data_IF_081941337266
#
_entry.id   IF_081941337266
#
_cell.length_a   1.000
_cell.length_b   1.000
_cell.length_c   1.000
_cell.angle_alpha   90.00
_cell.angle_beta   90.00
_cell.angle_gamma   90.00
#
_symmetry.space_group_name_H-M   'P 1'
#
loop_
_entity.id
_entity.type
_entity.pdbx_description
1 polymer ?
#
# COMPACT_ATOMS: atom_id res chain seq x y z
N UNK A 1 38.33 -4.37 22.14
CA UNK A 1 37.40 -3.45 22.05
C UNK A 1 36.31 -3.78 23.04
N UNK A 2 35.67 -4.37 22.87
CA UNK A 2 34.09 -4.69 24.05
C UNK A 2 34.75 -5.16 25.25
N UNK A 3 35.67 -6.02 25.40
CA UNK A 3 36.51 -6.32 26.79
C UNK A 3 37.11 -5.02 27.23
N UNK A 4 37.67 -3.91 27.10
CA UNK A 4 38.10 -3.07 27.12
C UNK A 4 37.99 -1.57 27.58
N UNK A 5 36.52 -1.94 27.32
CA UNK A 5 35.35 -0.46 27.42
C UNK A 5 34.79 -0.08 28.21
N UNK A 6 35.04 0.88 29.55
CA UNK A 6 34.47 0.76 30.90
C UNK A 6 33.53 2.21 30.47
N UNK A 7 33.27 3.04 29.65
CA UNK A 7 32.27 3.66 29.52
C UNK A 7 30.98 3.03 29.16
N UNK A 8 29.85 3.54 29.73
CA UNK A 8 28.68 2.45 29.33
C UNK A 8 27.87 2.93 28.25
N UNK A 9 27.76 4.34 27.77
CA UNK A 9 27.74 4.75 26.43
C UNK A 9 28.37 4.11 25.32
N UNK A 10 29.90 4.19 25.53
CA UNK A 10 30.31 3.17 24.42
C UNK A 10 29.78 2.10 24.42
N UNK A 11 29.55 1.45 25.40
CA UNK A 11 29.22 0.00 25.63
C UNK A 11 28.03 -0.41 24.69
N UNK A 12 27.10 0.62 25.09
CA UNK A 12 24.92 0.10 24.88
C UNK A 12 25.48 1.09 22.77
N UNK A 13 26.41 1.57 22.61
CA UNK A 13 26.24 1.64 21.22
C UNK A 13 27.60 0.64 20.00
N UNK A 14 28.03 -0.01 20.84
CA UNK A 14 29.15 -1.40 20.31
C UNK A 14 27.62 -2.24 20.55
N UNK A 15 27.17 -2.57 21.69
CA UNK A 15 25.88 -3.82 21.91
C UNK A 15 24.94 -3.47 20.72
N UNK A 16 24.59 -2.65 20.48
CA UNK A 16 23.87 -1.92 19.30
C UNK A 16 23.81 -2.40 17.86
N UNK A 17 25.17 -1.82 17.59
CA UNK A 17 26.00 -2.25 16.06
C UNK A 17 26.76 -3.44 15.90
N UNK A 18 26.56 -4.35 17.60
CA UNK A 18 26.81 -5.75 17.12
C UNK A 18 25.63 -6.60 16.90
N UNK A 19 24.45 -6.47 17.56
CA UNK A 19 23.24 -6.98 17.37
C UNK A 19 22.64 -7.22 15.63
N UNK A 20 23.08 -6.12 15.27
CA UNK A 20 22.52 -5.55 14.09
C UNK A 20 24.06 -6.11 13.25
N UNK A 21 25.15 -6.45 13.28
CA UNK A 21 26.15 -7.26 12.43
C UNK A 21 25.66 -8.53 12.50
N UNK A 22 25.51 -9.17 13.49
CA UNK A 22 25.07 -10.59 13.76
C UNK A 22 23.74 -10.86 12.98
N UNK A 23 22.66 -9.84 13.46
CA UNK A 23 21.04 -9.66 12.76
C UNK A 23 21.37 -10.26 10.88
N UNK A 24 22.32 -9.47 10.22
CA UNK A 24 22.83 -9.56 9.01
C UNK A 24 23.42 -10.73 8.77
N UNK A 25 24.29 -11.40 9.82
CA UNK A 25 25.29 -12.51 9.22
C UNK A 25 24.02 -13.62 9.50
N UNK A 26 23.02 -13.45 10.50
CA UNK A 26 22.41 -14.66 10.36
C UNK A 26 21.01 -14.71 9.65
N UNK A 27 20.96 -13.82 8.76
CA UNK A 27 19.86 -13.91 8.03
C UNK A 27 20.57 -13.81 6.38
N UNK A 28 21.52 -13.91 6.17
CA UNK A 28 22.41 -13.88 5.36
C UNK A 28 22.19 -12.79 4.29
N UNK A 29 21.28 -11.27 4.68
CA UNK A 29 21.07 -10.67 3.90
C UNK A 29 22.95 -9.94 3.54
N UNK A 30 23.06 -9.00 2.51
CA UNK A 30 24.23 -8.56 2.27
C UNK A 30 24.00 -6.43 2.67
N UNK A 31 24.56 -6.21 3.34
CA UNK A 31 24.02 -4.69 3.10
C UNK A 31 24.08 -3.83 2.12
N UNK A 32 24.55 -4.46 1.03
CA UNK A 32 24.62 -3.50 -0.28
C UNK A 32 22.94 -3.35 -0.80
N UNK A 33 22.55 -4.18 -0.37
CA UNK A 33 20.59 -4.49 -0.87
C UNK A 33 20.06 -3.44 -0.13
N UNK A 34 20.73 -2.72 0.78
CA UNK A 34 19.83 -1.47 0.96
C UNK A 34 20.15 -0.39 0.41
N UNK A 35 20.76 -0.07 -0.84
CA UNK A 35 21.13 0.58 -2.08
C UNK A 35 20.72 -0.10 -3.36
N UNK A 36 19.49 0.93 -3.64
CA UNK A 36 18.51 -0.13 -5.10
C UNK A 36 19.45 0.32 -6.29
N UNK A 37 19.17 -0.76 -6.73
CA UNK A 37 20.08 -0.70 -8.11
C UNK A 37 18.54 -0.91 -9.65
N UNK A 38 18.09 -2.03 -9.28
CA UNK A 38 16.74 -1.80 -9.61
C UNK A 38 15.53 -1.53 -8.72
N UNK A 39 14.42 -0.78 -9.62
CA UNK A 39 13.55 -0.54 -8.86
C UNK A 39 12.04 -1.49 -9.08
N UNK A 40 11.61 -2.05 -8.70
CA UNK A 40 10.56 -3.15 -8.69
C UNK A 40 9.02 -2.10 -9.70
N UNK A 41 8.53 -2.62 -9.93
CA UNK A 41 6.86 -1.46 -10.50
C UNK A 41 6.06 -3.04 -9.76
N UNK A 42 4.47 -1.75 -9.38
CA UNK A 42 3.57 -2.55 -9.08
C UNK A 42 2.78 -2.97 -10.25
N UNK A 43 2.14 -4.62 -9.81
CA UNK A 43 1.47 -4.57 -11.34
C UNK A 43 0.50 -3.77 -11.79
N UNK A 44 -0.12 -3.80 -13.19
CA UNK A 44 -0.88 -2.90 -13.47
C UNK A 44 -2.10 -1.93 -12.62
N UNK A 45 -2.84 -3.90 -12.60
CA UNK A 45 -3.97 -4.13 -11.63
C UNK A 45 -3.72 -3.60 -10.33
N UNK A 46 -2.89 -3.61 -9.87
CA UNK A 46 -3.01 -2.92 -8.20
C UNK A 46 -2.96 -0.90 -8.32
N UNK A 47 -2.53 -1.21 -9.76
CA UNK A 47 -2.10 0.84 -9.61
C UNK A 47 -3.29 0.65 -10.70
N UNK A 48 -4.79 1.07 -10.91
CA UNK A 48 -5.76 0.74 -12.78
C UNK A 48 -5.73 2.39 -12.66
N UNK A 49 -5.87 2.48 -13.71
CA UNK A 49 -6.52 4.01 -14.93
C UNK A 49 -8.09 3.33 -15.36
N UNK A 50 -8.77 3.96 -14.83
CA UNK A 50 -10.17 3.37 -14.43
C UNK A 50 -10.70 4.89 -15.63
N UNK A 51 -11.49 4.64 -16.67
CA UNK A 51 -12.40 5.33 -17.69
C UNK A 51 -13.52 5.75 -16.52
N UNK A 52 -13.55 6.97 -16.41
CA UNK A 52 -15.30 7.54 -15.79
C UNK A 52 -16.20 8.16 -16.98
N UNK A 53 -17.32 8.20 -16.77
CA UNK A 53 -18.38 9.11 -17.55
C UNK A 53 -17.65 10.47 -18.15
N UNK A 54 -18.04 10.65 -19.57
CA UNK A 54 -17.60 11.72 -19.94
C UNK A 54 -15.98 12.07 -20.43
N UNK A 55 -15.07 10.55 -20.94
CA UNK A 55 -13.98 10.73 -21.17
C UNK A 55 -12.72 10.95 -20.03
N UNK A 56 -13.32 11.04 -19.05
CA UNK A 56 -12.28 11.55 -17.91
C UNK A 56 -11.56 9.85 -17.33
N UNK A 57 -10.45 10.07 -17.14
CA UNK A 57 -9.20 9.01 -16.34
C UNK A 57 -9.24 9.31 -15.00
N UNK A 58 -9.81 8.18 -14.21
CA UNK A 58 -9.44 8.67 -12.15
C UNK A 58 -7.89 7.27 -12.69
N UNK A 59 -6.54 7.66 -12.03
CA UNK A 59 -5.34 7.13 -12.33
C UNK A 59 -5.25 7.20 -10.55
N UNK A 60 -4.40 5.77 -10.25
CA UNK A 60 -3.60 5.82 -8.59
C UNK A 60 -2.58 6.81 -8.44
N UNK A 61 -2.18 7.63 -7.42
CA UNK A 61 -1.23 8.46 -6.94
C UNK A 61 -0.25 7.81 -7.38
N UNK A 62 -0.34 6.34 -7.20
CA UNK A 62 1.63 5.67 -7.63
C UNK A 62 1.98 5.83 -8.76
N UNK A 63 0.85 6.07 -9.96
CA UNK A 63 1.65 5.68 -11.53
C UNK A 63 2.18 6.99 -11.44
N UNK A 64 1.84 8.76 -10.75
CA UNK A 64 2.38 9.94 -11.00
C UNK A 64 3.69 9.92 -10.26
N UNK A 65 3.67 9.05 -8.85
CA UNK A 65 5.35 8.70 -8.46
C UNK A 65 6.31 7.95 -9.47
N UNK A 66 5.69 7.11 -10.07
CA UNK A 66 6.67 5.98 -11.02
C UNK A 66 7.12 6.97 -12.29
N UNK A 67 5.93 8.12 -12.47
CA UNK A 67 6.24 8.92 -13.79
C UNK A 67 7.40 9.58 -13.43
N UNK A 68 7.51 10.29 -12.33
CA UNK A 68 8.48 10.72 -11.43
C UNK A 68 9.97 10.13 -11.99
N UNK A 69 9.93 9.43 -11.01
CA UNK A 69 10.87 8.25 -11.16
C UNK A 69 11.49 8.05 -12.54
N UNK A 70 10.82 7.73 -13.63
CA UNK A 70 11.14 7.34 -14.99
C UNK A 70 11.51 8.46 -15.51
N UNK A 71 11.06 9.58 -15.44
CA UNK A 71 11.65 10.66 -16.36
C UNK A 71 13.00 11.28 -15.95
N UNK A 72 13.04 11.35 -14.40
CA UNK A 72 14.50 11.46 -13.95
C UNK A 72 15.32 10.66 -14.28
N UNK A 73 15.43 9.60 -14.23
CA UNK A 73 16.31 8.72 -14.95
C UNK A 73 16.42 8.46 -16.39
N UNK A 74 15.06 8.80 -16.94
CA UNK A 74 15.61 9.03 -18.35
C UNK A 74 16.59 10.28 -18.62
N UNK A 75 16.08 11.36 -18.36
CA UNK A 75 17.11 12.64 -18.33
C UNK A 75 18.56 12.33 -17.76
N UNK A 76 18.63 12.16 -16.35
CA UNK A 76 20.06 11.48 -15.98
C UNK A 76 20.76 10.91 -16.94
N UNK A 77 20.08 9.60 -17.62
CA UNK A 77 21.15 8.23 -18.42
C UNK A 77 21.36 9.71 -19.70
N UNK A 78 20.47 10.57 -20.38
CA UNK A 78 20.77 11.41 -21.30
C UNK A 78 21.55 12.60 -20.89
N UNK A 79 21.91 12.92 -19.92
CA UNK A 79 22.78 13.78 -19.33
C UNK A 79 23.83 13.12 -19.20
N UNK A 80 24.61 11.85 -18.87
CA UNK A 80 25.69 11.13 -18.71
C UNK A 80 26.16 11.08 -20.45
N UNK A 81 24.92 10.53 -21.26
CA UNK A 81 25.23 10.16 -22.70
C UNK A 81 26.00 11.64 -23.38
N UNK A 82 25.74 12.51 -22.72
CA UNK A 82 25.60 13.88 -23.42
C UNK A 82 27.27 14.67 -22.68
N UNK A 83 27.68 13.71 -22.02
CA UNK A 83 28.66 14.54 -20.88
C UNK A 83 28.74 15.65 -20.04
N UNK A 84 27.50 15.97 -19.81
CA UNK A 84 27.21 16.88 -18.88
C UNK A 84 27.75 17.23 -17.99
N UNK A 85 28.28 18.65 -17.53
CA UNK A 85 28.81 18.55 -16.41
C UNK A 85 28.26 18.45 -15.04
N UNK A 86 29.26 17.78 -14.01
CA UNK A 86 29.26 17.43 -12.57
C UNK A 86 28.02 17.90 -11.88
N UNK A 87 27.80 19.34 -12.30
CA UNK A 87 27.19 20.16 -11.62
C UNK A 87 25.67 19.60 -11.64
N UNK A 88 25.57 19.82 -12.92
CA UNK A 88 24.12 18.90 -13.69
C UNK A 88 24.13 17.57 -12.90
N UNK A 89 24.84 16.77 -13.27
CA UNK A 89 24.75 15.49 -13.16
C UNK A 89 24.05 15.24 -11.37
N UNK A 90 24.88 15.59 -10.89
CA UNK A 90 24.90 15.39 -9.24
C UNK A 90 23.98 16.07 -8.85
N UNK A 91 22.75 17.29 -9.17
CA UNK A 91 21.63 17.54 -9.35
C UNK A 91 20.46 17.24 -9.35
N UNK A 92 20.56 16.10 -10.79
CA UNK A 92 20.03 15.30 -11.42
C UNK A 92 19.79 13.74 -10.81
N UNK A 93 20.89 13.24 -9.99
CA UNK A 93 21.22 12.19 -8.68
C UNK A 93 20.36 12.99 -8.04
N UNK A 94 20.42 13.88 -7.43
CA UNK A 94 19.43 14.48 -6.12
C UNK A 94 17.90 14.22 -6.11
N UNK A 95 17.59 14.85 -7.44
CA UNK A 95 16.42 14.84 -7.76
C UNK A 95 15.58 13.37 -8.59
N UNK A 96 16.20 12.24 -8.38
CA UNK A 96 16.15 11.33 -8.64
C UNK A 96 16.27 10.23 -7.47
N UNK A 97 17.07 10.98 -6.52
CA UNK A 97 16.89 10.01 -5.31
C UNK A 97 15.63 11.17 -4.33
N UNK A 98 15.31 11.81 -4.80
CA UNK A 98 14.06 12.46 -3.81
C UNK A 98 12.59 11.73 -4.64
N UNK A 99 12.88 11.32 -5.57
CA UNK A 99 11.72 10.96 -6.62
C UNK A 99 11.22 9.36 -6.36
N UNK A 100 12.73 8.69 -6.11
CA UNK A 100 12.33 7.45 -5.50
C UNK A 100 11.78 7.31 -3.45
N UNK A 101 12.51 8.70 -2.99
CA UNK A 101 12.22 8.57 -1.53
C UNK A 101 10.78 8.93 -1.46
N UNK A 102 10.15 9.63 -2.22
CA UNK A 102 8.98 10.30 -2.35
C UNK A 102 7.72 8.97 -2.50
N UNK A 103 8.38 7.87 -4.23
CA UNK A 103 7.75 6.74 -4.30
C UNK A 103 7.86 5.59 -3.02
N UNK A 104 8.39 5.61 -2.29
CA UNK A 104 8.88 5.02 -1.27
C UNK A 104 8.29 5.07 0.02
N UNK A 105 8.22 6.60 0.89
CA UNK A 105 7.33 6.61 1.88
C UNK A 105 7.63 8.81 1.75
N UNK A 106 6.39 8.82 1.11
CA UNK A 106 6.08 10.15 0.73
C UNK A 106 6.01 11.04 1.97
N UNK A 107 6.88 12.13 2.19
CA UNK A 107 6.78 12.90 3.05
C UNK A 107 8.11 12.99 4.30
N UNK A 108 8.40 11.51 4.49
CA UNK A 108 9.47 11.33 5.73
C UNK A 108 10.76 12.38 5.26
N UNK A 109 11.33 12.90 4.15
CA UNK A 109 12.40 13.81 4.12
C UNK A 109 11.29 14.85 3.45
N UNK A 110 11.78 16.23 4.06
CA UNK A 110 11.12 17.30 3.19
C UNK A 110 9.54 17.29 2.92
N UNK A 111 9.07 18.24 2.16
CA UNK A 111 8.04 18.43 1.87
C UNK A 111 7.26 17.64 0.47
N UNK A 112 6.31 16.87 1.11
CA UNK A 112 5.33 15.92 0.66
C UNK A 112 5.02 16.37 -0.67
N UNK A 113 5.12 15.52 -1.16
CA UNK A 113 4.51 15.97 -2.97
C UNK A 113 3.52 15.58 -2.97
N UNK A 114 3.03 16.63 -3.87
CA UNK A 114 1.47 17.24 -3.96
C UNK A 114 1.05 16.87 -5.21
N UNK A 115 -0.21 16.39 -5.64
CA UNK A 115 -0.81 16.56 -7.09
C UNK A 115 -1.53 17.53 -7.56
N UNK A 116 -2.51 17.74 -8.61
CA UNK A 116 -3.31 18.87 -9.23
C UNK A 116 -4.05 19.89 -8.01
N UNK A 117 -4.37 18.69 -7.07
CA UNK A 117 -5.75 19.05 -6.10
C UNK A 117 -4.71 19.70 -4.48
N UNK A 118 -3.46 19.80 -4.39
CA UNK A 118 -2.87 20.08 -3.41
C UNK A 118 -2.63 18.89 -2.27
N UNK A 119 -3.15 17.82 -2.42
CA UNK A 119 -3.11 16.98 -1.51
C UNK A 119 -1.97 16.27 -1.84
N UNK A 120 -1.34 15.55 -0.68
CA UNK A 120 0.00 14.71 -0.96
C UNK A 120 -0.59 13.29 -1.51
N UNK A 121 0.60 13.03 -2.43
CA UNK A 121 0.13 11.70 -3.09
C UNK A 121 0.54 11.02 -2.37
N UNK A 122 -0.09 9.65 -2.07
CA UNK A 122 0.06 8.60 -1.32
C UNK A 122 1.45 7.86 -2.16
N UNK A 123 1.87 7.51 -1.14
CA UNK A 123 3.58 6.29 -1.14
C UNK A 123 3.20 4.69 -1.14
N UNK A 124 3.94 4.14 -1.44
CA UNK A 124 4.01 2.55 -1.40
C UNK A 124 3.96 2.15 0.85
N UNK A 125 4.72 3.34 1.17
CA UNK A 125 4.16 2.99 3.00
C UNK A 125 3.23 3.38 2.95
N UNK A 126 2.82 4.53 2.57
CA UNK A 126 0.92 4.81 3.14
C UNK A 126 -0.32 4.03 2.49
N UNK A 127 0.04 3.18 1.39
CA UNK A 127 -0.93 1.93 0.85
C UNK A 127 -0.88 0.65 2.09
N UNK A 128 0.45 1.26 2.51
CA UNK A 128 0.71 -0.45 3.73
C UNK A 128 0.14 0.45 4.97
N UNK A 129 0.56 1.24 4.94
CA UNK A 129 0.07 1.90 7.17
C UNK A 129 -1.02 2.51 7.14
N UNK A 130 -1.11 3.09 8.69
CA UNK A 130 -2.22 3.98 8.83
C UNK A 130 -3.84 3.28 8.27
N UNK A 131 -4.84 4.27 8.60
CA UNK A 131 -6.41 3.56 8.89
C UNK A 131 -7.19 3.14 7.77
N UNK A 132 -6.34 3.22 6.81
CA UNK A 132 -6.86 3.36 5.16
C UNK A 132 -5.69 2.34 4.43
N UNK A 133 -4.99 2.13 4.99
CA UNK A 133 -4.15 1.14 4.82
C UNK A 133 -4.11 -0.59 4.39
N UNK A 134 -3.64 -0.80 4.02
CA UNK A 134 -3.93 -2.66 3.66
C UNK A 134 -4.23 -2.93 4.76
N UNK A 135 -3.43 -3.37 5.94
CA UNK A 135 -3.59 -3.91 7.15
C UNK A 135 -5.06 -3.95 7.79
N UNK A 136 -5.54 -2.50 8.11
CA UNK A 136 -6.52 -2.22 8.76
C UNK A 136 -7.56 -2.03 7.47
N UNK A 137 -7.91 -1.81 6.78
CA UNK A 137 -8.80 -1.39 6.16
C UNK A 137 -9.43 -2.76 4.93
N UNK A 138 -8.27 -4.19 4.77
CA UNK A 138 -8.61 -5.12 4.09
C UNK A 138 -8.18 -6.58 4.46
N UNK A 139 -7.30 -6.31 5.15
CA UNK A 139 -6.76 -7.56 6.07
C UNK A 139 -7.97 -7.93 7.63
N UNK A 140 -7.73 -7.12 8.16
CA UNK A 140 -8.32 -7.22 9.53
C UNK A 140 -9.80 -7.11 9.26
N UNK A 141 -10.88 -6.59 8.15
CA UNK A 141 -12.36 -6.68 7.76
C UNK A 141 -12.14 -6.90 6.54
N UNK A 142 -13.19 -7.62 5.70
CA UNK A 142 -13.61 -7.41 4.47
C UNK A 142 -15.05 -7.26 4.88
N UNK A 143 -15.52 -6.77 3.65
CA UNK A 143 -16.93 -7.06 2.79
C UNK A 143 -17.57 -8.53 2.74
N UNK A 144 -18.71 -8.66 3.13
CA UNK A 144 -19.00 -10.55 3.09
C UNK A 144 -20.22 -10.34 2.29
N UNK A 145 -20.08 -11.15 1.19
CA UNK A 145 -21.35 -11.22 0.15
C UNK A 145 -22.52 -12.53 1.62
N UNK A 146 -23.71 -11.88 0.98
CA UNK A 146 -24.75 -12.66 1.79
C UNK A 146 -24.77 -12.45 3.03
N UNK A 147 -25.07 -10.75 3.03
CA UNK A 147 -24.77 -10.27 4.60
C UNK A 147 -25.93 -9.40 4.20
N UNK A 148 -26.77 -8.52 5.42
CA UNK A 148 -28.02 -7.44 5.54
C UNK A 148 -27.91 -6.95 6.75
N UNK A 149 -28.59 -5.67 6.35
CA UNK A 149 -28.91 -5.15 7.78
C UNK A 149 -30.09 -4.34 7.74
N UNK A 150 -31.02 -3.87 8.76
CA UNK A 150 -32.21 -3.59 9.22
C UNK A 150 -32.07 -3.48 10.58
N UNK A 151 -33.18 -2.19 10.81
CA UNK A 151 -33.52 -2.02 12.08
C UNK A 151 -33.92 -2.87 12.90
N UNK A 152 -33.54 -3.39 14.15
CA UNK A 152 -34.08 -4.09 15.25
C UNK A 152 -35.24 -3.56 15.47
N UNK A 153 -35.94 -4.71 15.63
CA UNK A 153 -37.96 -3.79 16.41
C UNK A 153 -38.36 -5.50 17.62
N UNK A 154 -38.86 -5.11 18.74
CA UNK A 154 -39.08 -6.20 19.94
C UNK A 154 -39.90 -7.16 19.13
N UNK A 155 -39.59 -8.42 19.24
CA UNK A 155 -40.88 -9.18 18.97
C UNK A 155 -41.42 -10.35 20.07
N UNK A 156 -42.30 -9.66 21.03
CA UNK A 156 -42.32 -10.53 22.12
C UNK A 156 -42.83 -11.81 21.86
N UNK A 157 -43.48 -12.16 20.86
CA UNK A 157 -43.61 -13.75 20.68
C UNK A 157 -42.95 -14.94 20.52
N UNK A 158 -41.72 -14.56 20.07
CA UNK A 158 -40.70 -15.16 19.70
C UNK A 158 -39.73 -15.84 20.78
N UNK A 159 -39.41 -16.93 20.72
CA UNK A 159 -38.78 -17.93 21.32
C UNK A 159 -37.41 -17.29 21.44
N UNK A 160 -36.41 -17.74 22.17
CA UNK A 160 -35.03 -17.40 22.69
C UNK A 160 -34.44 -17.69 22.07
N UNK A 161 -34.49 -18.62 20.72
CA UNK A 161 -33.70 -19.23 19.45
C UNK A 161 -34.32 -19.01 17.84
N UNK A 162 -35.11 -17.95 18.16
CA UNK A 162 -36.04 -17.35 16.53
C UNK A 162 -35.86 -16.21 16.70
N UNK A 163 -35.56 -15.44 15.90
CA UNK A 163 -35.37 -13.76 14.88
C UNK A 163 -36.66 -13.54 13.58
N UNK A 164 -36.90 -12.43 13.80
CA UNK A 164 -37.81 -12.03 12.74
C UNK A 164 -36.71 -11.82 11.81
N UNK A 165 -36.98 -12.30 10.31
CA UNK A 165 -36.33 -11.47 9.69
C UNK A 165 -37.15 -11.12 8.42
N UNK A 166 -37.55 -10.16 7.41
CA UNK A 166 -37.72 -9.92 6.67
C UNK A 166 -38.05 -10.54 5.24
N UNK A 167 -39.20 -10.52 4.70
CA UNK A 167 -39.21 -11.51 3.36
C UNK A 167 -38.61 -11.28 2.31
N UNK A 168 -38.45 -10.23 1.86
CA UNK A 168 -37.76 -9.39 1.02
C UNK A 168 -36.22 -9.53 1.52
N UNK A 169 -35.79 -9.23 2.45
CA UNK A 169 -34.02 -9.45 3.06
C UNK A 169 -33.55 -11.04 2.97
N UNK A 170 -34.85 -12.08 3.38
CA UNK A 170 -34.50 -13.06 3.29
C UNK A 170 -34.62 -13.56 1.46
N UNK A 171 -35.06 -13.18 0.74
CA UNK A 171 -35.15 -13.56 -0.79
C UNK A 171 -33.69 -13.31 -0.97
N UNK A 172 -33.19 -11.85 -0.91
CA UNK A 172 -31.60 -11.62 -1.33
C UNK A 172 -30.89 -12.46 -0.91
N UNK A 173 -30.99 -12.98 0.39
CA UNK A 173 -29.91 -13.43 1.40
C UNK A 173 -29.40 -14.85 1.35
N UNK A 174 -30.63 -15.58 0.63
CA UNK A 174 -31.19 -17.29 0.35
C UNK A 174 -31.02 -17.25 -1.19
N UNK A 175 -31.15 -16.21 -1.87
CA UNK A 175 -30.79 -16.29 -3.71
C UNK A 175 -31.33 -17.72 -4.15
N UNK A 176 -29.32 -17.86 -3.89
CA UNK A 176 -28.73 -19.36 -4.71
C UNK A 176 -29.64 -20.58 -4.63
N UNK A 177 -30.07 -20.61 -2.67
CA UNK A 177 -30.21 -21.92 -2.29
C UNK A 177 -32.32 -21.83 -3.45
N UNK A 178 -32.92 -20.78 -2.91
CA UNK A 178 -34.08 -20.67 -3.74
C UNK A 178 -34.06 -21.11 -5.40
N UNK A 179 -33.06 -20.71 -5.57
CA UNK A 179 -33.48 -20.94 -7.60
C UNK A 179 -33.36 -22.48 -7.57
N UNK A 180 -32.00 -23.04 -6.72
CA UNK A 180 -31.87 -24.21 -6.65
C UNK A 180 -33.28 -24.89 -6.21
N UNK A 181 -34.38 -25.09 -5.54
CA UNK A 181 -35.13 -25.37 -5.23
C UNK A 181 -36.44 -25.03 -5.93
N UNK A 182 -36.58 -23.85 -7.01
CA UNK A 182 -37.26 -23.66 -7.68
C UNK A 182 -37.12 -24.42 -9.22
N UNK A 183 -35.74 -24.57 -9.55
CA UNK A 183 -35.47 -25.70 -10.35
C UNK A 183 -35.92 -26.98 -10.52
N UNK A 184 -35.90 -27.60 -8.70
CA UNK A 184 -35.82 -28.87 -8.66
C UNK A 184 -37.61 -29.21 -8.18
N UNK A 185 -38.28 -28.21 -8.62
CA UNK A 185 -39.41 -28.09 -8.29
C UNK A 185 -40.60 -28.12 -10.19
N UNK A 186 -39.14 -28.08 -11.05
CA UNK A 186 -40.16 -27.27 -12.02
C UNK A 186 -40.66 -26.35 -12.72
N UNK A 187 -40.42 -25.37 -11.54
CA UNK A 187 -41.29 -23.95 -11.71
C UNK A 187 -40.30 -22.92 -12.21
N UNK A 188 -39.51 -22.98 -12.62
CA UNK A 188 -38.36 -22.37 -13.26
C UNK A 188 -37.32 -22.64 -14.30
#
# INVERSE_FOLDING_TARGET
ELAECTSETKLKRISKRLKLVESFLESGNKPEWMVMTVLPVLPPDLRPLVPLDGGRFATSDLNDLYRRVINRNNRLKRLLELNAPDIIVRNEKRMLQEAVDSLLDNGRRGRAITGSNKRPLKSLADMIKGKQGRFRQNLLGKRVDYSGRSVIVVGPTLRLHQCGLPKKMALELFKPFIFSKLIRRGIA
#
